data_IF_214087205999
#
_entry.id   IF_214087205999
#
_cell.length_a   1.000
_cell.length_b   1.000
_cell.length_c   1.000
_cell.angle_alpha   90.00
_cell.angle_beta   90.00
_cell.angle_gamma   90.00
#
_symmetry.space_group_name_H-M   'P 1'
#
loop_
_entity.id
_entity.type
_entity.pdbx_description
1 polymer ?
#
# COMPACT_ATOMS: atom_id res chain seq x y z
N UNK A 1 21.72 -14.82 20.79
CA UNK A 1 20.18 -14.95 20.45
C UNK A 1 19.53 -13.97 20.40
N UNK A 2 18.68 -13.46 19.21
CA UNK A 2 18.12 -12.24 18.80
C UNK A 2 16.41 -12.96 19.80
N UNK A 3 15.84 -12.29 20.68
CA UNK A 3 14.28 -12.35 20.65
C UNK A 3 13.52 -12.50 19.57
N UNK A 4 12.86 -13.48 19.26
CA UNK A 4 11.66 -13.50 18.24
C UNK A 4 10.32 -12.60 18.78
N UNK A 5 10.25 -11.37 19.34
CA UNK A 5 9.28 -10.77 19.43
C UNK A 5 8.39 -10.68 18.96
N UNK A 6 7.11 -11.97 18.86
CA UNK A 6 5.93 -11.72 18.07
C UNK A 6 5.72 -10.57 17.24
N UNK A 7 5.24 -10.80 16.19
CA UNK A 7 4.58 -9.38 15.69
C UNK A 7 3.92 -8.23 16.36
N UNK A 8 2.50 -9.31 17.13
CA UNK A 8 1.92 -8.90 18.57
C UNK A 8 2.40 -7.91 19.60
N UNK A 9 3.71 -7.80 19.60
CA UNK A 9 3.98 -6.85 20.42
C UNK A 9 4.43 -5.75 20.29
N UNK A 10 4.87 -5.29 18.92
CA UNK A 10 5.26 -4.24 17.99
C UNK A 10 4.79 -3.08 18.23
N UNK A 11 4.83 -2.34 18.48
CA UNK A 11 4.54 -0.70 18.72
C UNK A 11 4.35 -0.22 17.46
N UNK A 12 3.42 -0.24 16.68
CA UNK A 12 3.24 0.09 15.14
C UNK A 12 3.62 1.86 14.85
N UNK A 13 2.90 2.57 15.70
CA UNK A 13 3.20 3.99 15.97
C UNK A 13 4.67 3.92 15.56
N UNK A 14 5.75 3.35 16.77
CA UNK A 14 6.92 3.40 17.00
C UNK A 14 7.76 3.31 15.44
N UNK A 15 7.37 2.07 15.58
CA UNK A 15 8.27 1.56 14.37
C UNK A 15 7.69 2.56 12.56
N UNK A 16 6.65 2.57 12.46
CA UNK A 16 6.46 3.65 11.75
C UNK A 16 7.41 4.82 11.94
N UNK A 17 7.42 5.42 12.16
CA UNK A 17 8.43 7.07 13.14
C UNK A 17 9.64 6.18 12.83
N UNK A 18 10.11 5.00 12.88
CA UNK A 18 11.35 4.64 12.77
C UNK A 18 12.26 4.55 11.65
N UNK A 19 11.23 3.77 10.77
CA UNK A 19 10.98 3.98 9.29
C UNK A 19 11.22 4.88 8.62
N UNK A 20 9.84 5.87 8.66
CA UNK A 20 10.04 7.26 8.31
C UNK A 20 11.15 8.02 8.80
N UNK A 21 11.97 8.17 9.61
CA UNK A 21 13.41 8.93 10.18
C UNK A 21 14.17 8.45 8.91
N UNK A 22 14.69 7.08 8.67
CA UNK A 22 15.84 6.22 8.17
C UNK A 22 15.27 6.29 6.73
N UNK A 23 14.38 6.35 6.40
CA UNK A 23 14.16 6.88 4.63
C UNK A 23 14.68 8.48 4.52
N UNK A 24 14.43 9.34 5.41
CA UNK A 24 15.06 10.72 5.45
C UNK A 24 16.74 10.40 5.24
N UNK A 25 17.08 9.55 6.04
CA UNK A 25 18.37 9.34 6.16
C UNK A 25 19.00 8.87 5.03
N UNK A 26 17.99 7.56 4.44
CA UNK A 26 18.40 6.65 3.18
C UNK A 26 17.80 7.10 2.00
N UNK A 27 17.75 7.79 1.22
CA UNK A 27 16.57 8.32 0.03
C UNK A 27 16.84 7.44 -1.18
N UNK A 28 17.64 6.56 -1.65
CA UNK A 28 17.53 5.40 -2.04
C UNK A 28 16.85 4.49 -1.66
N UNK A 29 16.78 4.25 -0.63
CA UNK A 29 15.75 2.71 0.18
C UNK A 29 14.67 3.51 0.79
N UNK A 30 14.17 4.76 0.37
CA UNK A 30 13.10 5.51 1.06
C UNK A 30 11.17 4.92 0.53
N UNK A 31 11.35 4.24 -0.90
CA UNK A 31 10.06 3.65 -0.86
C UNK A 31 9.99 2.59 -0.73
N UNK A 32 10.96 1.51 -0.09
CA UNK A 32 10.56 0.29 0.77
C UNK A 32 10.28 0.65 1.93
N UNK A 33 11.14 1.57 2.54
CA UNK A 33 10.88 2.14 4.32
C UNK A 33 9.48 3.14 4.23
N UNK A 34 9.32 3.53 3.40
CA UNK A 34 8.15 4.20 3.58
C UNK A 34 7.12 3.35 3.24
N UNK A 35 6.79 2.62 2.00
CA UNK A 35 5.98 1.16 2.29
C UNK A 35 5.73 0.34 3.55
N UNK A 36 6.94 0.11 4.24
CA UNK A 36 6.81 -0.36 5.15
C UNK A 36 5.95 0.27 6.30
N UNK A 37 6.23 1.42 6.40
CA UNK A 37 5.85 2.50 7.48
C UNK A 37 4.46 2.68 7.22
N UNK A 38 3.94 3.10 6.07
CA UNK A 38 2.51 2.25 5.62
C UNK A 38 2.01 1.60 6.27
N UNK A 39 2.59 -0.01 6.08
CA UNK A 39 1.74 -0.99 6.23
C UNK A 39 1.93 -1.44 7.78
N UNK A 40 2.80 -0.54 8.61
CA UNK A 40 2.62 -0.03 10.18
C UNK A 40 1.39 0.67 10.62
N UNK A 41 1.32 1.61 9.98
CA UNK A 41 -0.19 2.71 10.28
C UNK A 41 -1.34 1.99 9.97
N UNK A 42 -0.89 1.03 9.00
CA UNK A 42 -2.89 0.59 9.05
C UNK A 42 -2.76 -0.63 9.72
N UNK A 43 -1.86 -1.40 10.46
CA UNK A 43 -2.32 -2.43 11.22
C UNK A 43 -2.62 -1.73 12.94
N UNK A 44 -1.98 -0.26 12.77
CA UNK A 44 -2.60 0.81 14.03
C UNK A 44 -3.58 1.17 13.59
N UNK A 45 -4.36 1.23 12.59
CA UNK A 45 -5.75 1.93 12.09
C UNK A 45 -5.52 3.19 11.91
N UNK A 46 -4.42 3.82 11.84
CA UNK A 46 -3.68 4.95 11.26
C UNK A 46 -4.29 5.13 9.63
N UNK A 47 -5.22 5.06 9.43
CA UNK A 47 -5.33 4.90 7.87
C UNK A 47 -5.32 5.77 6.74
N UNK A 48 -5.70 7.16 7.65
CA UNK A 48 -5.34 8.28 6.42
C UNK A 48 -3.79 8.93 6.84
N UNK A 49 -2.95 8.17 7.75
CA UNK A 49 -1.35 9.00 7.76
C UNK A 49 -0.65 7.76 6.74
N UNK A 50 -1.32 6.71 6.59
CA UNK A 50 -0.69 5.83 5.58
C UNK A 50 -1.04 6.51 4.28
N UNK A 51 -2.11 6.63 3.80
CA UNK A 51 -2.75 7.65 2.36
C UNK A 51 -1.78 8.88 2.00
N UNK A 52 -1.17 9.64 3.55
CA UNK A 52 -0.56 10.23 3.38
C UNK A 52 0.88 9.75 2.96
N UNK A 53 1.54 8.78 3.08
CA UNK A 53 2.80 8.62 2.87
C UNK A 53 2.71 8.03 1.17
N UNK A 54 1.62 6.81 1.16
CA UNK A 54 1.51 7.21 -0.78
C UNK A 54 1.54 8.14 -1.59
N UNK A 55 1.23 9.42 -0.82
CA UNK A 55 0.65 10.27 -1.47
C UNK A 55 1.99 10.99 -1.93
N UNK A 56 2.74 11.15 -0.40
CA UNK A 56 3.88 11.66 -0.68
C UNK A 56 5.09 10.62 -2.04
N UNK A 57 4.86 9.02 -1.30
CA UNK A 57 5.44 8.81 -2.94
C UNK A 57 5.55 8.69 -4.08
N UNK A 58 3.83 8.91 -4.39
CA UNK A 58 3.57 9.09 -5.91
C UNK A 58 4.00 10.62 -6.63
N UNK A 59 3.54 11.66 -5.54
CA UNK A 59 4.19 13.11 -5.88
C UNK A 59 5.57 13.37 -5.66
N UNK A 60 6.72 12.43 -5.35
CA UNK A 60 8.04 12.50 -5.20
C UNK A 60 8.30 13.05 -6.80
N UNK A 61 9.75 13.74 -6.90
CA UNK A 61 10.40 13.40 -7.89
C UNK A 61 11.39 12.33 -8.20
N UNK A 62 11.42 12.09 -7.28
CA UNK A 62 12.35 10.52 -7.24
C UNK A 62 11.44 9.19 -7.70
N UNK A 63 12.05 8.73 -8.95
CA UNK A 63 10.89 7.60 -9.87
C UNK A 63 11.12 6.36 -8.72
N UNK A 64 9.82 6.01 -8.59
CA UNK A 64 9.61 4.69 -8.00
C UNK A 64 9.65 3.47 -8.58
N UNK A 65 10.07 2.40 -8.31
CA UNK A 65 10.43 0.92 -8.58
C UNK A 65 9.02 0.46 -9.11
N UNK A 66 8.04 0.43 -8.35
CA UNK A 66 6.70 0.13 -8.59
C UNK A 66 5.49 0.87 -8.31
N UNK A 67 5.50 1.66 -9.28
CA UNK A 67 3.92 2.91 -8.90
C UNK A 67 2.87 2.50 -9.02
N UNK A 68 2.42 1.54 -9.57
CA UNK A 68 1.42 0.65 -9.69
C UNK A 68 1.28 0.12 -8.49
N UNK A 69 2.03 -0.53 -7.64
CA UNK A 69 2.03 -1.31 -6.55
C UNK A 69 1.32 0.02 -5.52
N UNK A 70 1.94 0.91 -5.33
CA UNK A 70 1.81 1.90 -4.72
C UNK A 70 0.30 2.11 -4.64
N UNK A 71 -0.01 2.44 -6.01
CA UNK A 71 -1.33 2.70 -6.24
C UNK A 71 -2.16 1.60 -5.67
N UNK A 72 -1.96 0.84 -5.79
CA UNK A 72 -2.88 -0.74 -5.52
C UNK A 72 -3.11 -0.84 -3.82
N UNK A 73 -1.78 -0.35 -3.24
CA UNK A 73 -1.64 -0.25 -1.41
C UNK A 73 -2.77 0.77 -2.03
N UNK A 74 -2.44 1.97 -1.87
CA UNK A 74 -3.50 3.26 -1.28
C UNK A 74 -4.49 2.84 -1.78
N UNK A 75 -5.24 2.18 -2.71
CA UNK A 75 -7.06 1.85 -2.77
C UNK A 75 -7.07 0.92 -2.21
N UNK A 76 -6.07 -0.13 -1.80
CA UNK A 76 -7.08 -0.81 -0.51
C UNK A 76 -6.73 -0.02 0.74
N UNK A 77 -5.93 0.45 1.39
CA UNK A 77 -6.30 1.26 2.39
C UNK A 77 -7.37 2.21 1.84
N UNK A 78 -7.61 2.77 1.02
CA UNK A 78 -8.46 3.86 1.10
C UNK A 78 -10.20 3.44 1.57
N UNK A 79 -10.26 2.29 0.49
CA UNK A 79 -11.22 1.76 0.62
C UNK A 79 -11.79 1.00 2.59
N UNK A 80 -10.82 0.82 2.58
CA UNK A 80 -10.88 0.21 4.11
C UNK A 80 -11.51 1.19 5.44
N UNK A 81 -11.16 2.59 4.93
CA UNK A 81 -11.28 3.70 5.75
C UNK A 81 -12.90 4.31 5.34
N UNK A 82 -13.16 4.05 4.07
CA UNK A 82 -15.16 4.96 3.65
C UNK A 82 -14.67 5.51 2.24
N UNK A 83 -13.25 5.74 1.94
CA UNK A 83 -13.20 6.26 0.29
C UNK A 83 -13.10 5.93 -0.77
N UNK A 84 -14.32 4.56 -0.69
CA UNK A 84 -14.48 3.74 -1.76
C UNK A 84 -14.67 4.40 -3.16
N UNK A 85 -15.04 5.64 -3.73
CA UNK A 85 -14.90 6.21 -4.81
C UNK A 85 -13.88 6.28 -5.51
N UNK A 86 -12.79 7.09 -4.57
CA UNK A 86 -11.50 7.19 -4.96
C UNK A 86 -10.87 5.73 -5.10
N UNK A 87 -10.99 4.77 -4.65
CA UNK A 87 -10.19 3.16 -3.95
C UNK A 87 -10.70 2.77 -5.56
N UNK A 88 -12.03 3.01 -6.10
CA UNK A 88 -12.36 2.26 -7.37
C UNK A 88 -11.90 3.13 -8.59
N UNK A 89 -11.48 4.41 -8.37
CA UNK A 89 -10.82 5.46 -9.50
C UNK A 89 -9.84 4.58 -10.11
N UNK A 90 -9.13 4.42 -8.44
CA UNK A 90 -7.39 4.21 -8.61
C UNK A 90 -7.33 2.88 -9.71
N UNK A 91 -8.31 1.89 -8.84
CA UNK A 91 -7.91 0.78 -9.45
C UNK A 91 -8.52 0.46 -10.70
N UNK A 92 -9.40 1.14 -11.38
CA UNK A 92 -9.67 1.30 -12.86
C UNK A 92 -8.59 1.90 -13.65
N UNK A 93 -7.89 2.74 -12.61
CA UNK A 93 -6.78 3.24 -13.91
C UNK A 93 -5.46 2.56 -13.76
N UNK A 94 -5.15 1.56 -12.57
CA UNK A 94 -4.82 0.48 -12.53
C UNK A 94 -4.88 -0.89 -13.47
N UNK A 95 -5.61 -1.05 -13.51
CA UNK A 95 -6.52 -2.33 -14.84
C UNK A 95 -6.40 -2.04 -16.19
N UNK A 96 -6.54 -0.38 -16.31
CA UNK A 96 -6.47 0.22 -17.49
C UNK A 96 -4.93 0.31 -18.17
N UNK A 97 -4.09 0.43 -17.07
CA UNK A 97 -2.47 0.90 -17.72
C UNK A 97 -2.14 -0.68 -17.54
N UNK A 98 -3.04 -1.81 -17.05
CA UNK A 98 -2.17 -3.18 -17.16
C UNK A 98 -1.07 -3.35 -17.00
N UNK A 99 -0.09 -2.88 -15.59
CA UNK A 99 0.66 -2.80 -15.07
C UNK A 99 1.18 -4.65 -15.47
N UNK A 100 2.72 -4.81 -16.17
CA UNK A 100 3.32 -6.40 -16.38
C UNK A 100 3.43 -6.68 -15.04
N UNK A 101 3.75 -6.46 -13.73
CA UNK A 101 4.47 -6.86 -12.65
C UNK A 101 2.93 -7.32 -11.86
N UNK A 102 2.98 -8.60 -11.39
CA UNK A 102 1.73 -9.27 -10.80
C UNK A 102 1.28 -8.45 -9.56
N UNK A 103 1.91 -8.00 -8.93
CA UNK A 103 1.80 -7.40 -7.48
C UNK A 103 0.70 -6.97 -7.18
N UNK A 104 0.79 -5.41 -8.40
CA UNK A 104 -0.81 -4.64 -8.52
C UNK A 104 -1.73 -5.07 -8.62
N UNK A 105 -1.88 -6.28 -9.43
CA UNK A 105 -3.09 -7.18 -9.86
C UNK A 105 -3.45 -8.41 -8.48
N UNK A 106 -2.75 -8.18 -7.60
CA UNK A 106 -2.72 -9.03 -6.43
C UNK A 106 -3.34 -8.22 -5.67
N UNK A 107 -2.70 -7.31 -5.28
CA UNK A 107 -3.40 -5.70 -4.14
C UNK A 107 -4.90 -5.55 -4.75
N UNK A 108 -4.87 -5.72 -5.77
CA UNK A 108 -6.35 -5.02 -6.51
C UNK A 108 -7.51 -6.13 -6.12
N UNK A 109 -7.44 -7.05 -6.45
CA UNK A 109 -8.16 -8.11 -6.67
C UNK A 109 -8.41 -8.30 -5.03
N UNK A 110 -7.33 -8.61 -3.99
CA UNK A 110 -7.92 -9.01 -3.14
C UNK A 110 -8.53 -7.98 -2.32
N UNK A 111 -8.15 -6.40 -2.48
CA UNK A 111 -9.08 -5.36 -1.76
C UNK A 111 -9.97 -5.53 -2.78
N UNK A 112 -10.90 -5.85 -3.72
CA UNK A 112 -12.35 -6.38 -4.31
C UNK A 112 -12.69 -7.21 -3.64
N UNK A 113 -12.32 -8.49 -3.59
CA UNK A 113 -12.40 -9.58 -2.23
C UNK A 113 -12.82 -9.55 -1.11
N UNK A 114 -11.98 -8.51 -0.62
CA UNK A 114 -12.08 -8.00 0.82
C UNK A 114 -13.74 -7.33 1.09
N UNK A 115 -13.97 -6.73 -0.10
CA UNK A 115 -15.31 -5.92 -0.02
C UNK A 115 -16.42 -6.19 -0.62
N UNK A 116 -16.50 -7.59 -0.88
CA UNK A 116 -17.40 -8.41 -1.84
C UNK A 116 -17.92 -7.72 -2.91
N UNK A 117 -16.60 -7.53 -3.64
CA UNK A 117 -16.78 -7.23 -5.15
C UNK A 117 -16.51 -8.75 -5.95
N UNK A 118 -17.07 -9.71 -5.40
CA UNK A 118 -16.42 -10.96 -6.22
C UNK A 118 -16.21 -11.42 -7.65
N UNK A 119 -17.09 -10.69 -8.89
CA UNK A 119 -17.15 -11.02 -9.90
C UNK A 119 -15.76 -10.18 -10.27
N UNK A 120 -15.49 -8.57 -10.21
CA UNK A 120 -14.36 -7.87 -10.46
C UNK A 120 -13.07 -8.51 -9.76
N UNK A 121 -13.02 -9.01 -8.87
CA UNK A 121 -12.02 -9.84 -8.32
C UNK A 121 -11.34 -10.74 -8.72
N UNK A 122 -12.38 -11.61 -9.25
CA UNK A 122 -12.03 -12.85 -10.86
C UNK A 122 -11.31 -12.26 -11.69
N UNK A 123 -11.88 -11.41 -12.27
CA UNK A 123 -11.89 -10.52 -13.60
C UNK A 123 -10.19 -10.31 -13.45
N UNK A 124 -9.98 -9.60 -12.11
CA UNK A 124 -8.74 -8.97 -12.25
C UNK A 124 -7.75 -9.56 -12.00
N UNK A 125 -7.66 -11.08 -11.11
CA UNK A 125 -6.84 -11.85 -11.07
C UNK A 125 -6.30 -12.88 -12.24
N UNK A 126 -7.26 -12.63 -13.57
CA UNK A 126 -7.48 -13.59 -14.69
C UNK A 126 -6.58 -12.39 -15.46
N UNK A 127 -6.82 -11.42 -15.53
CA UNK A 127 -6.14 -10.24 -16.66
C UNK A 127 -5.03 -10.28 -16.05
N UNK A 128 -4.41 -9.90 -15.16
CA UNK A 128 -2.87 -10.37 -15.04
C UNK A 128 -1.97 -10.91 -15.13
#
# INVERSE_FOLDING_TARGET
MRPDTPAENVDHHAEAARLERTAGLYPEDAEHLLLQAAAHLELAGHRPRATSLYDSLLSSSTPLENPHLVRALKASNLWEYGHEAEARAIIDGIRAASPRDPAPWVIVAEALEQHDELEAAQETFTQG
#
